data_IF_642244160019
#
_entry.id   IF_642244160019
#
_cell.length_a   1.000
_cell.length_b   1.000
_cell.length_c   1.000
_cell.angle_alpha   90.00
_cell.angle_beta   90.00
_cell.angle_gamma   90.00
#
_symmetry.space_group_name_H-M   'P 1'
#
loop_
_entity.id
_entity.type
_entity.pdbx_description
1 polymer ?
#
# COMPACT_ATOMS: atom_id res chain seq x y z
N UNK A 1 54.29 -62.33 1.54
CA UNK A 1 53.24 -61.45 0.67
C UNK A 1 53.27 -60.34 1.44
N UNK A 2 53.41 -59.19 0.32
CA UNK A 2 53.93 -57.97 0.97
C UNK A 2 52.99 -56.63 -0.13
N UNK A 3 52.27 -56.43 0.13
CA UNK A 3 50.54 -55.79 -0.02
C UNK A 3 51.18 -54.98 -1.25
N UNK A 4 51.04 -54.71 -1.95
CA UNK A 4 50.62 -53.60 -3.73
C UNK A 4 50.33 -52.21 -2.80
N UNK A 5 50.78 -51.26 -2.86
CA UNK A 5 50.47 -50.14 -2.64
C UNK A 5 49.51 -49.34 -3.72
N UNK A 6 48.67 -48.57 -3.69
CA UNK A 6 47.38 -48.04 -4.24
C UNK A 6 48.14 -47.38 -5.02
N UNK A 7 47.31 -47.27 -6.39
CA UNK A 7 47.62 -46.73 -7.83
C UNK A 7 47.43 -44.69 -7.38
N UNK A 8 48.38 -44.02 -7.47
CA UNK A 8 48.22 -42.62 -7.88
C UNK A 8 47.73 -42.05 -9.02
N UNK A 9 46.64 -41.82 -8.76
CA UNK A 9 45.16 -41.43 -9.60
C UNK A 9 46.06 -39.78 -9.65
N UNK A 10 46.60 -39.90 -11.01
CA UNK A 10 47.72 -38.59 -11.59
C UNK A 10 46.03 -38.02 -12.10
N UNK A 11 45.89 -36.55 -11.13
CA UNK A 11 45.16 -35.80 -11.82
C UNK A 11 45.40 -34.76 -13.01
N UNK A 12 44.78 -35.21 -14.59
CA UNK A 12 45.74 -34.71 -15.16
C UNK A 12 44.92 -33.16 -15.52
N UNK A 13 45.56 -31.94 -15.40
CA UNK A 13 44.93 -30.79 -16.31
C UNK A 13 44.93 -31.00 -17.74
N UNK A 14 43.62 -30.18 -17.93
CA UNK A 14 43.28 -29.14 -19.10
C UNK A 14 42.33 -30.25 -20.20
N UNK A 15 40.99 -30.13 -20.19
CA UNK A 15 40.13 -31.04 -20.88
C UNK A 15 38.40 -30.79 -20.72
N UNK A 16 38.31 -29.94 -21.03
CA UNK A 16 36.90 -29.54 -20.60
C UNK A 16 35.92 -30.81 -21.22
N UNK A 17 35.16 -31.76 -20.97
CA UNK A 17 34.79 -32.85 -21.75
C UNK A 17 33.45 -31.80 -21.74
N UNK A 18 32.41 -32.53 -22.77
CA UNK A 18 31.13 -32.32 -23.43
C UNK A 18 30.02 -32.32 -22.34
N UNK A 19 29.68 -31.75 -21.78
CA UNK A 19 28.86 -32.10 -20.84
C UNK A 19 28.18 -32.99 -21.04
N UNK A 20 28.14 -33.91 -20.14
CA UNK A 20 27.05 -34.82 -19.71
C UNK A 20 25.88 -34.39 -18.25
N UNK A 21 25.33 -33.07 -18.67
CA UNK A 21 24.89 -33.22 -17.38
C UNK A 21 23.17 -33.11 -17.37
N UNK A 22 22.98 -34.10 -16.93
CA UNK A 22 21.07 -34.88 -17.05
C UNK A 22 20.59 -33.37 -16.53
N UNK A 23 20.56 -32.22 -16.48
CA UNK A 23 20.09 -31.72 -15.84
C UNK A 23 19.63 -30.29 -16.97
N UNK A 24 20.79 -30.04 -17.83
CA UNK A 24 21.45 -29.29 -19.00
C UNK A 24 20.15 -29.36 -20.25
N UNK A 25 19.70 -28.60 -21.00
CA UNK A 25 19.01 -29.21 -22.30
C UNK A 25 19.85 -29.66 -23.52
N UNK A 26 20.76 -28.90 -23.75
CA UNK A 26 22.02 -29.07 -24.54
C UNK A 26 23.15 -28.91 -23.97
N UNK A 27 24.49 -29.99 -24.75
CA UNK A 27 25.72 -29.65 -24.46
C UNK A 27 26.14 -28.22 -24.49
N UNK A 28 26.78 -27.64 -23.41
CA UNK A 28 27.86 -26.66 -23.29
C UNK A 28 28.89 -26.54 -22.69
N UNK A 29 29.75 -25.91 -22.65
CA UNK A 29 30.86 -25.76 -21.85
C UNK A 29 30.62 -25.08 -20.67
N UNK A 30 31.35 -25.45 -19.52
CA UNK A 30 31.23 -25.37 -18.19
C UNK A 30 32.08 -24.36 -17.18
N UNK A 31 31.55 -23.51 -16.58
CA UNK A 31 32.68 -22.38 -15.87
C UNK A 31 32.16 -21.11 -15.61
N UNK A 32 31.49 -20.72 -17.05
CA UNK A 32 30.56 -19.07 -17.33
C UNK A 32 29.18 -19.27 -16.99
N UNK A 33 28.87 -17.52 -16.55
CA UNK A 33 27.62 -17.14 -16.09
C UNK A 33 26.31 -17.55 -16.91
N UNK A 34 26.74 -17.55 -18.47
CA UNK A 34 25.77 -17.34 -18.63
C UNK A 34 24.94 -19.30 -19.07
N UNK A 35 25.78 -20.11 -18.59
CA UNK A 35 25.53 -21.61 -18.30
C UNK A 35 24.76 -22.03 -17.39
N UNK A 36 25.10 -20.94 -15.81
CA UNK A 36 24.33 -21.43 -14.71
C UNK A 36 22.89 -20.31 -15.15
N UNK A 37 22.88 -19.54 -16.01
CA UNK A 37 21.95 -18.67 -16.18
C UNK A 37 20.64 -18.85 -17.29
N UNK A 38 21.09 -19.08 -18.43
CA UNK A 38 20.49 -19.72 -19.78
C UNK A 38 20.22 -20.72 -19.67
N UNK A 39 21.17 -21.50 -19.79
CA UNK A 39 21.33 -23.36 -19.77
C UNK A 39 21.27 -24.10 -18.89
N UNK A 40 21.00 -23.36 -17.46
CA UNK A 40 20.53 -23.64 -16.07
C UNK A 40 21.08 -24.54 -15.30
N UNK A 41 22.71 -24.91 -15.69
CA UNK A 41 23.83 -26.19 -15.27
C UNK A 41 23.86 -25.89 -13.99
N UNK A 42 23.87 -26.50 -13.20
CA UNK A 42 24.21 -26.18 -11.70
C UNK A 42 25.27 -26.88 -10.96
N UNK A 43 26.09 -27.72 -11.88
CA UNK A 43 27.67 -27.79 -11.58
C UNK A 43 28.76 -26.83 -10.74
N UNK A 44 29.30 -27.45 -9.99
CA UNK A 44 30.05 -26.60 -9.45
C UNK A 44 30.87 -25.26 -10.10
N UNK A 45 31.53 -25.67 -11.14
CA UNK A 45 32.14 -24.69 -11.81
C UNK A 45 30.80 -23.65 -12.54
N UNK A 46 29.97 -23.87 -13.11
CA UNK A 46 28.91 -23.11 -13.18
C UNK A 46 28.32 -22.07 -12.22
N UNK A 47 28.36 -23.05 -10.83
CA UNK A 47 27.81 -22.15 -9.53
C UNK A 47 28.86 -21.07 -9.24
N UNK A 48 30.53 -21.60 -9.34
CA UNK A 48 31.03 -20.40 -9.09
C UNK A 48 31.66 -19.36 -9.80
N UNK A 49 31.38 -19.35 -10.88
CA UNK A 49 31.53 -18.42 -12.40
C UNK A 49 30.06 -17.47 -11.76
N UNK A 50 29.33 -17.80 -11.48
CA UNK A 50 27.88 -16.92 -11.25
C UNK A 50 28.19 -16.23 -10.59
N UNK A 51 28.94 -16.61 -8.92
CA UNK A 51 29.21 -16.81 -7.39
C UNK A 51 29.95 -15.07 -7.74
N UNK A 52 31.29 -16.06 -8.33
CA UNK A 52 32.47 -14.47 -9.28
C UNK A 52 31.95 -13.50 -9.69
N UNK A 53 31.48 -13.52 -10.45
CA UNK A 53 30.83 -12.31 -11.33
C UNK A 53 29.53 -11.62 -10.29
N UNK A 54 28.75 -12.31 -9.52
CA UNK A 54 27.78 -11.42 -8.67
C UNK A 54 28.80 -10.51 -7.52
N UNK A 55 30.19 -11.60 -6.97
CA UNK A 55 30.87 -10.49 -6.30
C UNK A 55 31.94 -9.62 -6.91
N UNK A 56 32.10 -9.74 -7.77
CA UNK A 56 32.51 -8.86 -8.58
C UNK A 56 31.54 -7.48 -9.16
N UNK A 57 30.43 -7.65 -9.62
CA UNK A 57 29.43 -6.92 -9.61
C UNK A 57 28.82 -6.06 -8.48
N UNK A 58 28.87 -6.42 -7.41
CA UNK A 58 28.83 -5.60 -6.06
C UNK A 58 29.57 -5.10 -5.70
N UNK A 59 31.00 -4.88 -6.46
CA UNK A 59 32.22 -3.58 -6.14
C UNK A 59 31.74 -2.64 -7.09
N UNK A 60 31.12 -3.46 -8.33
CA UNK A 60 31.11 -1.83 -8.90
C UNK A 60 29.37 -1.17 -8.95
N UNK A 61 28.52 -2.04 -7.78
CA UNK A 61 27.49 -1.47 -7.86
C UNK A 61 27.56 -0.17 -6.82
N UNK A 62 27.01 1.09 -7.01
CA UNK A 62 26.55 1.72 -6.35
C UNK A 62 25.48 1.76 -5.00
N UNK A 63 26.05 1.63 -3.57
CA UNK A 63 25.21 1.56 -2.75
C UNK A 63 24.04 2.32 -2.63
N UNK A 64 22.78 1.61 -2.84
CA UNK A 64 21.84 2.28 -2.56
C UNK A 64 21.50 2.78 -1.16
N UNK A 65 21.10 4.70 -1.39
CA UNK A 65 21.16 5.10 -0.57
C UNK A 65 19.30 4.51 0.33
N UNK A 66 19.54 3.86 1.50
CA UNK A 66 18.18 3.48 1.86
C UNK A 66 17.69 4.59 3.26
N UNK A 67 16.38 4.62 3.07
CA UNK A 67 15.78 5.74 4.05
C UNK A 67 14.71 5.25 4.90
N UNK A 68 14.22 5.56 6.39
CA UNK A 68 13.77 4.71 6.92
C UNK A 68 11.83 4.90 6.24
N UNK A 69 11.28 4.13 6.50
CA UNK A 69 10.00 3.35 5.78
C UNK A 69 9.02 4.35 6.38
N UNK A 70 9.23 4.66 7.67
CA UNK A 70 8.87 5.37 8.94
C UNK A 70 8.14 7.05 7.85
N UNK A 71 9.31 7.37 7.88
CA UNK A 71 9.00 8.93 6.85
C UNK A 71 8.27 9.04 5.80
N UNK A 72 8.64 7.72 4.77
CA UNK A 72 7.57 7.36 3.75
C UNK A 72 6.60 6.84 3.96
N UNK A 73 5.90 6.44 4.90
CA UNK A 73 4.74 5.93 5.40
C UNK A 73 3.88 7.45 5.64
N UNK A 74 5.02 8.11 6.82
CA UNK A 74 4.61 9.79 7.21
C UNK A 74 3.69 10.36 5.49
N UNK A 75 4.76 10.59 4.65
CA UNK A 75 4.88 11.38 3.85
C UNK A 75 3.39 11.01 2.90
N UNK A 76 3.58 9.49 2.32
CA UNK A 76 1.99 9.59 1.81
C UNK A 76 0.65 8.99 2.50
N UNK A 77 0.76 8.97 3.93
CA UNK A 77 -0.39 9.38 4.70
C UNK A 77 -1.30 11.49 4.18
N UNK A 78 0.03 11.73 4.03
CA UNK A 78 -0.12 13.54 4.29
C UNK A 78 -1.33 13.54 3.08
N UNK A 79 -0.35 12.77 2.04
CA UNK A 79 -0.79 12.95 0.50
C UNK A 79 -2.02 11.91 0.13
N UNK A 80 -2.17 11.12 0.92
CA UNK A 80 -3.66 11.10 1.08
C UNK A 80 -5.05 11.48 1.71
N UNK A 81 -4.27 12.28 3.04
CA UNK A 81 -5.29 13.27 3.30
C UNK A 81 -5.25 14.33 2.37
N UNK A 82 -5.03 14.81 1.48
CA UNK A 82 -4.85 15.73 0.88
C UNK A 82 -5.66 15.06 -0.50
N UNK A 83 -6.20 13.56 -0.77
CA UNK A 83 -7.15 13.57 -1.20
C UNK A 83 -6.55 12.49 -2.33
N UNK A 84 -5.11 12.18 -2.59
CA UNK A 84 -4.66 11.24 -3.72
C UNK A 84 -4.92 10.42 -3.35
N UNK A 85 -4.91 8.97 -3.92
CA UNK A 85 -4.57 7.54 -4.14
C UNK A 85 -3.47 6.89 -4.46
N UNK A 86 -2.95 6.12 -3.88
CA UNK A 86 -1.61 5.31 -4.05
C UNK A 86 -0.99 5.03 -5.64
N UNK A 87 -2.27 5.16 -6.49
CA UNK A 87 -2.30 4.87 -7.86
C UNK A 87 -1.51 6.39 -8.76
N UNK A 88 -2.36 7.32 -7.92
CA UNK A 88 -1.80 8.82 -8.37
C UNK A 88 -0.84 9.31 -7.78
N UNK A 89 -0.55 9.03 -6.74
CA UNK A 89 0.98 8.91 -5.95
C UNK A 89 2.08 8.11 -6.90
N UNK A 90 1.97 6.82 -7.21
CA UNK A 90 2.67 6.03 -7.98
C UNK A 90 3.25 6.75 -9.53
N UNK A 91 2.25 7.10 -10.12
CA UNK A 91 2.23 7.95 -11.18
C UNK A 91 2.75 9.43 -11.43
N UNK A 92 2.66 10.46 -10.25
CA UNK A 92 3.18 11.62 -10.26
C UNK A 92 4.64 11.37 -9.88
N UNK A 93 5.39 10.39 -9.37
CA UNK A 93 6.40 9.72 -8.56
C UNK A 93 7.40 8.88 -9.51
N UNK A 94 6.47 8.57 -11.15
CA UNK A 94 7.02 7.56 -11.79
C UNK A 94 7.62 6.69 -11.29
N UNK A 95 6.93 5.67 -10.38
CA UNK A 95 7.41 4.84 -9.20
C UNK A 95 6.69 3.64 -9.55
N UNK A 96 6.72 2.24 -9.91
CA UNK A 96 5.58 1.63 -9.48
C UNK A 96 5.10 1.23 -8.36
N UNK A 97 3.58 1.54 -8.99
CA UNK A 97 2.67 1.35 -7.89
C UNK A 97 2.71 0.24 -7.07
N UNK A 98 3.38 -0.93 -7.20
CA UNK A 98 3.66 -2.17 -6.22
C UNK A 98 4.49 -1.55 -4.80
N UNK A 99 5.53 -0.83 -5.27
CA UNK A 99 6.58 -0.36 -4.10
C UNK A 99 6.06 0.71 -3.69
N UNK A 100 4.77 1.62 -3.56
CA UNK A 100 4.37 2.51 -2.92
C UNK A 100 3.31 1.10 -2.03
N UNK A 101 2.68 0.67 -3.02
CA UNK A 101 1.61 -0.77 -1.88
C UNK A 101 2.31 -0.86 -1.05
N UNK A 102 3.32 -2.06 -1.57
CA UNK A 102 4.42 -2.45 -0.39
C UNK A 102 4.84 -1.51 0.76
N UNK A 103 5.36 -0.38 0.39
CA UNK A 103 5.70 0.71 1.59
C UNK A 103 4.23 0.78 2.80
N UNK A 104 3.49 0.83 2.08
CA UNK A 104 2.21 1.25 2.79
C UNK A 104 1.45 -0.75 3.45
N UNK A 105 1.10 -1.21 2.61
CA UNK A 105 0.91 -2.60 3.43
C UNK A 105 1.61 -3.30 3.54
N UNK A 106 3.10 -3.43 2.74
CA UNK A 106 4.02 -4.63 3.33
C UNK A 106 3.79 -5.91 2.72
N UNK A 107 4.40 -6.90 3.06
CA UNK A 107 3.99 -8.61 2.10
C UNK A 107 4.00 -9.34 3.44
N UNK A 108 2.62 -10.02 2.71
CA UNK A 108 2.77 -10.78 4.19
C UNK A 108 2.63 -10.57 5.29
N UNK A 109 2.15 -10.03 5.64
CA UNK A 109 2.18 -8.92 7.19
C UNK A 109 3.12 -8.23 7.79
N UNK A 110 4.67 -8.20 6.67
CA UNK A 110 5.82 -7.81 7.23
C UNK A 110 5.90 -6.46 6.19
N UNK A 111 5.84 -5.37 6.86
CA UNK A 111 6.26 -3.78 6.43
C UNK A 111 7.40 -3.89 6.16
N UNK A 112 8.07 -3.35 5.77
CA UNK A 112 9.49 -3.08 5.03
C UNK A 112 9.95 -1.72 6.30
N UNK A 113 11.49 -2.57 6.83
CA UNK A 113 11.77 -1.08 7.38
C UNK A 113 12.44 0.02 6.80
N UNK A 114 13.51 -0.03 5.65
CA UNK A 114 13.72 0.45 4.60
C UNK A 114 13.46 0.92 3.22
N UNK A 115 13.77 1.84 2.54
CA UNK A 115 12.61 2.09 1.13
C UNK A 115 14.07 2.53 0.50
N UNK A 116 14.35 2.86 -0.36
CA UNK A 116 15.16 3.28 -1.18
C UNK A 116 15.14 4.79 -1.37
N UNK A 117 16.06 5.97 -0.95
CA UNK A 117 16.17 7.23 -1.01
C UNK A 117 15.72 7.94 -2.34
N UNK A 118 15.36 7.31 -2.98
CA UNK A 118 14.84 8.24 -4.74
C UNK A 118 13.68 7.94 -4.41
N UNK A 119 12.75 7.35 -3.55
CA UNK A 119 11.00 7.11 -3.94
C UNK A 119 10.96 8.05 -2.82
N UNK A 120 11.79 8.29 -1.68
CA UNK A 120 11.64 9.38 -0.28
C UNK A 120 11.82 10.52 -1.53
N UNK A 121 12.78 10.90 -2.20
CA UNK A 121 12.70 12.42 -2.80
C UNK A 121 12.05 12.53 -3.81
N UNK A 122 11.32 11.49 -4.61
CA UNK A 122 10.13 11.48 -5.38
C UNK A 122 8.82 11.95 -4.47
N UNK A 123 8.16 11.37 -3.54
CA UNK A 123 7.47 11.71 -2.55
C UNK A 123 7.76 13.31 -1.76
N UNK A 124 8.20 13.80 -1.73
CA UNK A 124 8.67 14.91 -1.31
C UNK A 124 8.71 16.19 -2.62
N UNK A 125 9.23 15.49 -3.78
CA UNK A 125 9.14 16.89 -4.66
C UNK A 125 7.57 17.07 -5.07
N UNK A 126 6.67 16.01 -4.88
CA UNK A 126 5.10 16.33 -4.99
C UNK A 126 4.77 17.69 -4.03
N UNK A 127 4.00 18.72 -4.89
CA UNK A 127 3.40 19.69 -4.36
C UNK A 127 2.44 20.34 -4.57
N UNK A 128 1.94 21.21 -3.53
CA UNK A 128 0.32 21.54 -3.63
C UNK A 128 -0.13 21.78 -4.93
N UNK A 129 0.35 22.47 -5.94
CA UNK A 129 0.02 22.34 -7.16
C UNK A 129 -0.29 21.44 -7.69
N UNK A 130 0.52 20.43 -8.30
CA UNK A 130 0.30 18.97 -8.43
C UNK A 130 -0.52 18.54 -8.29
N UNK A 131 -1.05 18.25 -6.74
CA UNK A 131 -2.16 17.44 -5.94
C UNK A 131 -3.38 18.42 -6.79
N UNK A 132 -3.47 19.67 -6.57
CA UNK A 132 -4.42 20.59 -7.29
C UNK A 132 -4.66 20.22 -8.82
N UNK A 133 -3.95 19.65 -9.87
CA UNK A 133 -3.79 19.43 -11.25
C UNK A 133 -4.73 18.36 -11.35
N UNK A 134 -4.73 17.56 -10.56
CA UNK A 134 -5.25 15.71 -10.90
C UNK A 134 -6.49 15.95 -11.08
N UNK A 135 -6.65 16.00 -12.58
CA UNK A 135 -8.07 15.75 -13.24
C UNK A 135 -8.57 14.11 -12.11
N UNK A 136 -9.79 14.35 -11.69
CA UNK A 136 -10.14 13.19 -11.64
C UNK A 136 -11.78 13.41 -11.95
N UNK A 137 -11.57 11.75 -12.55
CA UNK A 137 -12.63 11.26 -13.40
C UNK A 137 -14.14 11.15 -12.83
N UNK A 138 -14.82 11.91 -13.50
CA UNK A 138 -16.37 11.75 -12.61
C UNK A 138 -17.23 10.17 -12.63
N UNK A 139 -17.57 10.15 -11.09
CA UNK A 139 -18.36 8.96 -10.74
C UNK A 139 -16.32 7.66 -10.35
N UNK A 140 -15.91 8.28 -9.97
CA UNK A 140 -14.47 7.42 -9.66
C UNK A 140 -15.27 6.62 -8.20
N UNK A 141 -14.95 5.63 -8.25
CA UNK A 141 -14.97 5.16 -6.79
C UNK A 141 -14.04 5.27 -5.64
N UNK A 142 -14.53 5.16 -4.93
CA UNK A 142 -13.61 5.60 -3.43
C UNK A 142 -14.10 4.86 -2.72
N UNK A 143 -13.60 4.31 -1.21
CA UNK A 143 -13.71 3.58 -0.24
C UNK A 143 -14.45 4.87 0.34
N UNK A 144 -15.40 3.94 1.03
CA UNK A 144 -16.52 4.35 2.43
C UNK A 144 -16.08 4.50 3.53
N UNK A 145 -15.09 4.05 3.94
CA UNK A 145 -14.79 3.89 5.10
C UNK A 145 -14.53 5.13 6.20
N UNK A 146 -14.47 6.21 5.05
CA UNK A 146 -14.37 7.28 6.16
C UNK A 146 -15.73 8.57 5.87
N UNK A 147 -16.42 8.26 4.71
CA UNK A 147 -17.54 8.75 5.36
C UNK A 147 -18.83 8.09 5.78
N UNK A 148 -18.62 7.04 5.81
CA UNK A 148 -19.16 5.88 6.82
C UNK A 148 -19.12 6.15 8.49
N UNK A 149 -17.69 6.69 8.84
CA UNK A 149 -17.57 7.00 10.50
C UNK A 149 -17.88 8.48 10.20
N UNK A 150 -17.90 9.60 9.23
CA UNK A 150 -17.99 10.71 9.52
C UNK A 150 -19.59 10.84 9.55
N UNK A 151 -20.44 9.66 9.23
CA UNK A 151 -22.33 9.56 9.12
C UNK A 151 -22.12 8.86 10.34
N UNK A 152 -21.11 8.32 10.76
CA UNK A 152 -21.39 7.92 12.18
C UNK A 152 -21.17 8.81 13.37
N UNK A 153 -20.62 9.27 13.25
CA UNK A 153 -20.18 10.55 14.14
C UNK A 153 -21.02 11.87 14.17
N UNK A 154 -21.83 12.00 12.96
CA UNK A 154 -22.65 12.69 12.85
C UNK A 154 -24.27 12.42 13.80
N UNK A 155 -24.48 11.24 13.24
CA UNK A 155 -25.16 10.31 14.37
C UNK A 155 -25.17 10.52 15.98
N UNK A 156 -24.23 10.81 16.35
CA UNK A 156 -24.12 10.78 17.60
C UNK A 156 -24.51 12.17 18.25
N UNK A 157 -23.87 13.27 17.35
CA UNK A 157 -24.15 13.86 17.57
C UNK A 157 -26.24 14.66 17.48
N UNK A 158 -26.88 13.69 16.70
CA UNK A 158 -27.81 13.87 16.56
C UNK A 158 -28.52 13.94 15.28
N UNK A 159 -27.43 14.17 13.91
CA UNK A 159 -28.19 14.74 12.67
C UNK A 159 -28.42 12.90 12.32
N UNK A 160 -29.70 13.42 11.79
CA UNK A 160 -30.50 12.63 11.19
C UNK A 160 -30.17 12.13 9.73
N UNK A 161 -30.42 10.72 9.05
CA UNK A 161 -29.93 10.61 7.83
C UNK A 161 -30.42 11.27 6.58
N UNK A 162 -31.90 11.74 6.97
CA UNK A 162 -32.03 13.09 6.22
C UNK A 162 -31.81 14.49 6.19
N UNK A 163 -31.35 14.72 7.30
CA UNK A 163 -30.49 16.28 7.30
C UNK A 163 -29.45 15.80 6.63
N UNK A 164 -28.38 14.80 6.85
CA UNK A 164 -27.21 14.84 6.47
C UNK A 164 -27.37 14.70 4.64
N UNK A 165 -28.59 13.81 4.78
CA UNK A 165 -28.60 13.73 2.94
C UNK A 165 -29.01 14.81 1.87
N UNK A 166 -29.82 15.78 2.71
CA UNK A 166 -30.42 17.08 2.17
C UNK A 166 -28.77 17.66 1.95
N UNK A 167 -28.12 17.96 2.95
CA UNK A 167 -27.22 18.60 2.49
C UNK A 167 -25.63 18.76 2.06
N UNK A 168 -25.97 17.07 1.79
CA UNK A 168 -25.16 16.15 0.98
C UNK A 168 -25.08 16.02 -0.11
N UNK A 169 -26.48 16.42 -0.78
CA UNK A 169 -27.37 16.29 -2.35
C UNK A 169 -27.21 14.43 -2.09
N UNK A 170 -27.55 13.66 -1.29
CA UNK A 170 -27.80 12.04 -1.09
C UNK A 170 -29.13 11.79 -0.85
N UNK A 171 -29.29 10.57 -1.26
CA UNK A 171 -30.58 10.04 -1.40
C UNK A 171 -30.24 9.14 0.44
N UNK A 172 -30.65 9.02 1.31
CA UNK A 172 -31.00 8.06 2.73
C UNK A 172 -30.60 6.92 2.17
N UNK A 173 -30.96 6.11 0.56
CA UNK A 173 -30.32 4.62 0.33
C UNK A 173 -29.17 5.16 0.28
N UNK A 174 -28.46 5.78 -0.84
CA UNK A 174 -27.25 6.07 -0.57
C UNK A 174 -26.08 5.84 0.31
N UNK A 175 -26.84 6.85 1.50
CA UNK A 175 -25.81 6.91 2.69
C UNK A 175 -26.33 5.50 3.43
N UNK A 176 -27.44 4.99 3.70
CA UNK A 176 -27.38 3.53 4.27
C UNK A 176 -26.84 2.27 3.66
N UNK A 177 -26.24 2.79 2.15
CA UNK A 177 -25.39 1.61 1.93
C UNK A 177 -23.78 1.90 2.14
N UNK A 178 -23.70 3.26 1.91
CA UNK A 178 -22.21 3.72 2.97
C UNK A 178 -21.98 3.14 4.36
N UNK A 179 -22.87 2.96 5.45
CA UNK A 179 -22.83 2.74 6.37
C UNK A 179 -22.97 0.94 6.22
N UNK A 180 -23.51 0.82 5.30
CA UNK A 180 -23.38 -0.66 5.33
C UNK A 180 -21.88 -2.22 4.74
N UNK A 181 -20.99 -0.53 3.94
CA UNK A 181 -19.60 -0.62 3.84
C UNK A 181 -19.03 -0.81 2.24
N UNK A 182 -19.83 0.03 1.37
CA UNK A 182 -19.99 -0.09 -0.36
C UNK A 182 -19.47 1.19 -0.14
N UNK A 183 -18.40 1.14 -1.33
CA UNK A 183 -17.70 1.64 -1.62
C UNK A 183 -18.58 3.39 -2.39
N UNK A 184 -18.33 4.48 -2.19
CA UNK A 184 -18.69 6.07 -2.52
C UNK A 184 -18.28 6.20 -3.71
N UNK A 185 -18.76 7.54 -4.50
CA UNK A 185 -17.81 7.61 -5.32
C UNK A 185 -17.20 9.29 -4.80
N UNK A 186 -16.02 9.88 -5.52
CA UNK A 186 -15.54 10.52 -4.83
C UNK A 186 -16.13 11.68 -4.82
N UNK A 187 -16.94 12.52 -5.53
CA UNK A 187 -17.65 13.63 -5.36
C UNK A 187 -18.74 13.73 -3.82
N UNK A 188 -19.23 12.46 -3.75
CA UNK A 188 -20.40 12.64 -2.31
C UNK A 188 -19.27 11.96 -1.26
N UNK A 189 -18.46 11.52 -0.91
CA UNK A 189 -17.22 11.47 -0.46
C UNK A 189 -16.78 13.08 0.13
N UNK A 190 -16.32 13.81 -1.09
CA UNK A 190 -16.65 15.32 -0.96
C UNK A 190 -17.28 16.19 -0.23
N UNK A 191 -18.60 16.21 -0.61
CA UNK A 191 -20.19 16.26 -0.20
C UNK A 191 -20.00 16.33 1.76
N UNK A 192 -19.82 14.52 1.70
CA UNK A 192 -20.16 14.38 2.78
C UNK A 192 -18.60 15.17 3.88
N UNK A 193 -17.72 14.82 3.37
CA UNK A 193 -16.79 15.66 4.42
C UNK A 193 -17.09 16.77 4.66
N UNK A 194 -17.81 17.94 3.68
CA UNK A 194 -17.72 19.08 4.30
C UNK A 194 -18.88 19.22 4.53
N UNK A 195 -19.92 18.04 5.16
CA UNK A 195 -21.30 18.65 5.72
C UNK A 195 -20.72 18.07 7.10
N UNK A 196 -19.65 16.96 7.26
CA UNK A 196 -18.97 16.79 8.52
C UNK A 196 -18.16 18.40 9.26
N UNK A 197 -17.33 18.65 8.25
CA UNK A 197 -16.96 20.18 8.59
C UNK A 197 -18.10 20.96 9.04
N UNK A 198 -18.91 21.16 8.79
CA UNK A 198 -19.79 22.37 8.89
C UNK A 198 -20.37 21.60 10.41
N UNK A 199 -20.92 20.82 10.42
CA UNK A 199 -21.78 19.91 11.41
C UNK A 199 -21.32 19.60 12.66
N UNK A 200 -19.52 18.88 12.61
CA UNK A 200 -18.94 18.51 13.46
C UNK A 200 -19.13 19.37 15.13
N UNK A 201 -19.27 18.55 16.06
CA UNK A 201 -19.14 19.71 17.53
C UNK A 201 -20.86 20.29 17.84
N UNK A 202 -21.53 20.55 16.59
CA UNK A 202 -22.58 21.06 16.93
C UNK A 202 -23.64 20.17 17.12
N UNK A 203 -24.88 20.34 18.04
CA UNK A 203 -26.11 19.22 18.32
C UNK A 203 -26.83 19.75 16.78
N UNK A 204 -27.59 18.81 16.82
CA UNK A 204 -28.71 18.87 16.03
C UNK A 204 -30.16 19.86 16.23
N UNK A 205 -30.65 20.93 15.58
CA UNK A 205 -31.57 21.40 15.95
C UNK A 205 -32.92 20.91 16.69
N UNK A 206 -33.20 21.51 17.63
CA UNK A 206 -34.20 20.96 18.74
C UNK A 206 -35.41 21.86 18.31
N UNK A 207 -35.87 22.52 17.92
CA UNK A 207 -36.73 23.50 17.63
C UNK A 207 -38.72 23.24 18.14
N UNK A 208 -38.42 21.99 17.08
CA UNK A 208 -39.97 21.80 17.13
C UNK A 208 -39.90 20.34 17.97
N UNK A 209 -40.96 19.42 18.22
CA UNK A 209 -41.51 18.11 18.33
C UNK A 209 -40.79 17.46 17.41
N UNK A 210 -40.70 17.40 16.28
CA UNK A 210 -40.47 16.68 15.19
C UNK A 210 -38.61 16.50 15.04
N UNK A 211 -38.00 17.58 14.72
CA UNK A 211 -36.39 18.16 15.25
C UNK A 211 -36.08 16.88 16.28
N UNK A 212 -37.17 17.66 17.77
CA UNK A 212 -36.45 17.28 19.16
C UNK A 212 -36.99 14.98 18.49
N UNK A 213 -38.07 14.77 17.84
CA UNK A 213 -37.79 13.07 17.48
C UNK A 213 -36.73 12.79 16.51
N UNK A 214 -36.57 13.30 15.60
CA UNK A 214 -35.00 12.89 14.88
C UNK A 214 -33.84 12.83 15.32
N UNK A 215 -33.90 13.72 16.20
CA UNK A 215 -32.24 14.13 17.29
C UNK A 215 -32.11 12.85 18.16
N UNK A 216 -33.33 12.86 19.00
CA UNK A 216 -33.38 11.29 19.67
C UNK A 216 -33.47 10.13 19.38
N UNK A 217 -33.97 10.02 18.11
CA UNK A 217 -33.49 8.65 17.04
C UNK A 217 -32.31 9.10 16.36
N UNK A 218 -31.61 9.04 16.04
CA UNK A 218 -30.11 9.75 15.75
C UNK A 218 -29.16 9.14 16.72
N UNK A 219 -29.83 10.18 18.21
CA UNK A 219 -28.36 9.45 19.23
C UNK A 219 -28.69 7.88 19.43
N UNK A 220 -30.57 7.29 19.64
CA UNK A 220 -30.56 5.85 20.28
C UNK A 220 -30.03 4.80 18.76
N UNK A 221 -29.77 5.21 17.72
CA UNK A 221 -29.24 4.16 16.98
C UNK A 221 -27.50 4.20 17.32
N UNK A 222 -27.06 5.68 16.96
CA UNK A 222 -25.77 5.58 17.46
C UNK A 222 -25.40 4.85 18.54
N UNK A 223 -26.03 4.79 20.02
CA UNK A 223 -25.89 4.51 20.81
C UNK A 223 -25.91 2.55 20.70
N UNK A 224 -27.09 2.35 20.00
CA UNK A 224 -27.19 1.03 19.84
C UNK A 224 -26.07 0.33 18.58
N UNK A 225 -25.55 1.07 18.53
CA UNK A 225 -24.22 0.26 17.48
C UNK A 225 -23.15 0.88 18.39
N UNK A 226 -22.51 1.39 18.95
CA UNK A 226 -21.94 2.22 19.87
C UNK A 226 -21.23 2.40 19.07
N UNK A 227 -22.04 4.08 18.11
CA UNK A 227 -21.47 5.35 17.45
C UNK A 227 -20.86 6.38 18.62
N UNK A 228 -19.35 6.74 18.59
CA UNK A 228 -19.17 8.02 19.34
C UNK A 228 -18.92 8.85 18.42
N UNK A 229 -18.61 10.33 19.22
CA UNK A 229 -18.39 11.61 18.36
C UNK A 229 -16.84 11.30 17.89
N UNK A 230 -16.18 10.78 18.51
CA UNK A 230 -14.47 10.33 18.05
C UNK A 230 -14.59 9.07 17.31
N UNK A 231 -15.81 9.05 16.12
CA UNK A 231 -15.52 7.80 15.88
C UNK A 231 -15.26 8.13 14.39
N UNK A 232 -15.31 9.32 13.57
CA UNK A 232 -14.20 10.27 12.67
C UNK A 232 -13.14 10.40 13.18
N UNK A 233 -12.49 10.90 14.41
CA UNK A 233 -11.38 11.20 14.41
C UNK A 233 -10.92 9.59 14.90
N UNK A 234 -10.96 8.52 15.45
CA UNK A 234 -10.26 7.04 15.20
C UNK A 234 -9.66 7.07 14.26
N UNK A 235 -9.92 7.71 12.94
CA UNK A 235 -9.38 6.87 12.03
C UNK A 235 -7.44 7.73 12.02
N UNK A 236 -7.48 9.47 11.87
CA UNK A 236 -6.39 9.83 12.68
C UNK A 236 -5.77 8.86 12.80
N UNK A 237 -6.08 8.18 13.78
CA UNK A 237 -5.43 7.28 14.90
C UNK A 237 -5.63 5.83 13.93
N UNK A 238 -6.50 5.04 13.41
CA UNK A 238 -6.61 3.91 12.95
C UNK A 238 -6.13 3.63 11.77
N UNK A 239 -6.08 4.19 10.82
CA UNK A 239 -4.93 4.20 10.06
C UNK A 239 -3.26 4.09 10.50
N UNK A 240 -2.98 4.56 12.17
CA UNK A 240 -1.74 4.34 12.24
C UNK A 240 -2.10 2.82 12.86
N UNK A 241 -3.13 2.32 13.52
CA UNK A 241 -3.03 1.41 14.54
C UNK A 241 -3.16 -0.31 13.41
N UNK A 242 -3.79 -0.06 12.58
CA UNK A 242 -4.32 -1.36 11.69
C UNK A 242 -2.82 -1.64 10.63
N UNK A 243 -1.99 -0.74 10.65
CA UNK A 243 -0.13 -0.98 10.95
C UNK A 243 0.75 -1.91 11.82
N UNK A 244 0.03 -2.25 12.83
CA UNK A 244 0.51 -3.01 13.91
C UNK A 244 -0.27 -4.48 13.60
#
# INVERSE_FOLDING_TARGET
>A
MVAMPSLPTLTHPTGLPICDCTEAWEPHEHGTRGMYGYHRCRCAPCRTANRDYNRENTKYRPRRQMVDADLVRARIAKLRAAGLTLGEIADMCAVNSKVIDFAVHGRNGRKPKTVQASTFRALNAISSKDIASVERPRGRKVDGDIPRRQIQSLHSFGWGMFEIGSRANATAATLNRILKGFMTTEELRASIDRVHAELHGMEAPTATTSEKARASKARTRADANGWTPDTSSDLEYSQYVRVH
#
